data_IF_937036160191
#
_entry.id   IF_937036160191
#
_cell.length_a   1.000
_cell.length_b   1.000
_cell.length_c   1.000
_cell.angle_alpha   90.00
_cell.angle_beta   90.00
_cell.angle_gamma   90.00
#
_symmetry.space_group_name_H-M   'P 1'
#
loop_
_entity.id
_entity.type
_entity.pdbx_description
1 polymer ?
#
# COMPACT_ATOMS: atom_id res chain seq x y z
N UNK A 1 0.04 -12.20 5.49
CA UNK A 1 0.27 -11.53 6.88
C UNK A 1 0.72 -10.03 6.97
N UNK A 2 1.74 -9.27 6.12
CA UNK A 2 2.13 -7.88 6.16
C UNK A 2 0.92 -7.25 5.71
N UNK A 3 0.12 -7.28 4.97
CA UNK A 3 -0.80 -6.23 3.99
C UNK A 3 -2.07 -6.48 5.10
N UNK A 4 -2.63 -7.83 5.61
CA UNK A 4 -3.59 -7.46 6.92
C UNK A 4 -3.41 -7.00 7.88
N UNK A 5 -1.62 -6.95 8.28
CA UNK A 5 -1.45 -5.75 9.15
C UNK A 5 -1.38 -4.27 8.86
N UNK A 6 -0.66 -4.26 7.93
CA UNK A 6 -1.05 -2.64 6.98
C UNK A 6 -2.62 -2.31 7.02
N UNK A 7 -3.42 -3.03 6.69
CA UNK A 7 -4.99 -2.47 7.10
C UNK A 7 -5.74 -2.72 7.92
N UNK A 8 -5.24 -3.29 8.92
CA UNK A 8 -5.62 -3.08 10.19
C UNK A 8 -4.99 -2.22 10.95
N UNK A 9 -3.94 -1.24 10.76
CA UNK A 9 -3.28 -0.52 11.48
C UNK A 9 -3.66 0.47 10.51
N UNK A 10 -4.28 1.13 9.29
CA UNK A 10 -5.23 1.55 8.71
C UNK A 10 -6.16 2.17 9.52
N UNK A 11 -6.97 1.18 9.49
CA UNK A 11 -8.40 0.82 10.77
C UNK A 11 -8.15 1.81 12.06
N UNK A 12 -7.13 1.54 12.54
CA UNK A 12 -6.90 1.59 14.00
C UNK A 12 -6.41 3.30 13.68
N UNK A 13 -5.99 3.99 12.51
CA UNK A 13 -5.18 5.11 12.38
C UNK A 13 -6.66 5.89 11.94
N UNK A 14 -7.73 5.49 11.60
CA UNK A 14 -8.53 6.46 10.76
C UNK A 14 -9.64 7.00 12.30
N UNK A 15 -9.79 5.23 13.14
CA UNK A 15 -10.67 5.71 14.60
C UNK A 15 -9.60 6.56 14.98
N UNK A 16 -8.33 7.06 15.67
CA UNK A 16 -7.78 8.03 16.07
C UNK A 16 -7.85 9.12 15.82
N UNK A 17 -8.08 9.05 14.12
CA UNK A 17 -8.26 10.43 13.45
C UNK A 17 -9.68 10.92 13.85
N UNK A 18 -10.95 10.05 13.79
CA UNK A 18 -12.10 10.68 14.33
C UNK A 18 -12.05 11.05 15.76
N UNK A 19 -11.33 10.57 16.91
CA UNK A 19 -11.37 10.73 18.24
C UNK A 19 -10.58 12.17 18.21
N UNK A 20 -9.35 12.58 17.43
CA UNK A 20 -9.01 13.92 17.33
C UNK A 20 -9.88 15.15 16.56
N UNK A 21 -10.56 14.48 16.16
CA UNK A 21 -12.04 15.35 15.36
C UNK A 21 -13.00 15.67 16.42
N UNK A 22 -13.35 14.95 17.24
CA UNK A 22 -14.05 15.29 18.47
C UNK A 22 -13.43 15.46 19.48
N UNK A 23 -12.44 15.89 19.52
CA UNK A 23 -11.42 16.41 20.91
C UNK A 23 -11.15 17.67 20.41
N UNK A 24 -11.40 18.35 18.79
CA UNK A 24 -10.62 19.95 18.63
C UNK A 24 -12.21 19.96 18.51
N UNK A 25 -13.45 19.83 18.32
CA UNK A 25 -14.71 20.29 18.19
C UNK A 25 -15.09 20.52 20.25
N UNK A 26 -13.84 19.81 21.21
CA UNK A 26 -14.51 19.72 22.35
C UNK A 26 -13.47 20.96 22.92
N UNK A 27 -12.44 21.63 22.55
CA UNK A 27 -11.92 22.31 22.76
C UNK A 27 -12.59 23.48 22.65
N UNK A 28 -12.76 23.60 21.00
CA UNK A 28 -13.58 24.70 20.60
C UNK A 28 -14.46 25.22 21.55
N UNK A 29 -15.08 24.67 21.36
CA UNK A 29 -16.63 24.59 22.79
C UNK A 29 -16.41 25.32 23.88
N UNK A 30 -15.41 24.51 24.59
CA UNK A 30 -14.19 24.79 25.86
C UNK A 30 -13.78 26.38 25.41
N UNK A 31 -13.56 27.00 24.84
CA UNK A 31 -12.56 27.96 24.37
C UNK A 31 -13.52 29.01 24.35
N UNK A 32 -14.64 28.77 22.80
CA UNK A 32 -15.94 29.86 23.11
C UNK A 32 -16.69 30.10 24.74
N UNK A 33 -16.93 29.01 25.20
CA UNK A 33 -17.45 29.11 26.49
C UNK A 33 -16.76 30.38 27.76
N UNK A 34 -15.01 30.08 27.41
CA UNK A 34 -13.78 31.07 27.97
C UNK A 34 -14.42 32.32 27.22
N UNK A 35 -14.12 32.30 26.22
CA UNK A 35 -14.42 33.86 25.50
C UNK A 35 -15.90 34.41 26.44
N UNK A 36 -16.62 34.00 26.16
CA UNK A 36 -18.20 34.13 26.95
C UNK A 36 -17.91 34.81 28.74
N UNK A 37 -17.39 34.05 29.39
CA UNK A 37 -17.06 34.15 30.72
C UNK A 37 -16.17 35.52 30.85
N UNK A 38 -15.00 35.47 29.79
CA UNK A 38 -13.82 36.96 29.48
C UNK A 38 -15.27 38.09 29.46
N UNK A 39 -15.85 38.09 28.63
CA UNK A 39 -17.40 39.26 28.57
C UNK A 39 -17.89 39.75 29.45
N UNK A 40 -18.19 38.38 30.32
CA UNK A 40 -19.06 38.90 31.79
C UNK A 40 -17.60 39.51 32.80
N UNK A 41 -16.65 39.57 32.49
CA UNK A 41 -15.68 39.82 33.60
C UNK A 41 -15.64 41.45 33.34
N UNK A 42 -15.35 41.56 31.91
CA UNK A 42 -15.60 42.77 31.67
C UNK A 42 -16.59 44.00 31.73
N UNK A 43 -17.53 43.61 31.44
CA UNK A 43 -19.08 43.89 32.55
C UNK A 43 -18.71 43.98 33.49
N UNK A 44 -18.42 43.47 34.32
CA UNK A 44 -18.26 43.43 36.15
C UNK A 44 -17.00 44.01 36.23
N UNK A 45 -16.12 44.32 35.42
CA UNK A 45 -14.98 45.35 36.03
C UNK A 45 -15.54 46.99 35.83
N UNK A 46 -16.13 46.94 34.66
CA UNK A 46 -16.68 48.39 33.65
C UNK A 46 -17.63 48.78 34.85
N UNK A 47 -18.14 47.71 35.59
CA UNK A 47 -19.34 47.97 36.49
C UNK A 47 -18.66 48.72 38.10
N UNK A 48 -17.47 47.70 38.19
CA UNK A 48 -16.96 48.32 39.65
C UNK A 48 -15.93 49.49 38.57
N UNK A 49 -15.39 49.76 37.86
CA UNK A 49 -14.80 51.08 37.72
C UNK A 49 -15.79 52.11 37.74
N UNK A 50 -16.66 52.03 37.29
CA UNK A 50 -18.28 53.30 37.58
C UNK A 50 -18.44 53.26 38.93
N UNK A 51 -18.53 52.47 40.48
CA UNK A 51 -18.49 52.60 41.55
C UNK A 51 -17.70 53.20 42.35
N UNK A 52 -16.24 52.31 41.96
CA UNK A 52 -15.19 53.35 41.80
C UNK A 52 -14.62 55.19 41.92
N UNK A 53 -15.34 55.56 40.52
CA UNK A 53 -15.64 56.57 39.77
C UNK A 53 -16.47 57.42 41.18
N UNK A 54 -17.48 56.87 40.77
CA UNK A 54 -18.57 57.41 42.06
C UNK A 54 -18.52 58.03 43.21
N UNK A 55 -17.96 56.93 43.85
CA UNK A 55 -17.31 56.78 45.68
C UNK A 55 -16.25 57.61 45.52
N UNK A 56 -15.30 58.06 44.65
CA UNK A 56 -14.34 58.76 44.30
C UNK A 56 -15.17 60.32 44.50
N UNK A 57 -16.27 60.96 43.70
CA UNK A 57 -16.62 61.70 43.88
C UNK A 57 -17.36 61.87 45.00
N UNK A 58 -18.25 61.46 45.25
CA UNK A 58 -19.05 61.12 46.72
C UNK A 58 -17.66 61.72 47.94
N UNK A 59 -16.47 60.93 48.12
CA UNK A 59 -15.57 60.98 48.87
C UNK A 59 -14.98 62.15 48.47
N UNK A 60 -14.47 63.06 47.84
CA UNK A 60 -14.28 64.65 47.55
C UNK A 60 -15.33 65.35 47.91
N UNK A 61 -16.71 65.33 47.81
CA UNK A 61 -17.79 66.05 48.30
C UNK A 61 -17.80 65.99 49.49
N UNK A 62 -17.64 64.90 50.21
CA UNK A 62 -16.91 64.97 51.82
C UNK A 62 -16.00 65.58 52.74
N UNK A 63 -14.87 65.30 51.53
CA UNK A 63 -13.63 66.04 51.90
C UNK A 63 -13.92 67.53 52.12
N UNK A 64 -14.55 68.25 51.40
CA UNK A 64 -14.91 69.62 50.71
C UNK A 64 -15.69 69.61 52.05
N UNK A 65 -17.23 69.15 52.10
CA UNK A 65 -17.95 69.61 53.39
C UNK A 65 -16.95 69.56 54.96
N UNK A 66 -16.40 68.27 55.26
CA UNK A 66 -15.25 68.44 56.14
C UNK A 66 -14.60 69.67 56.54
N UNK A 67 -14.02 69.91 55.32
CA UNK A 67 -12.94 71.54 55.60
C UNK A 67 -14.04 72.73 55.86
N UNK A 68 -15.16 72.60 55.11
CA UNK A 68 -16.31 74.03 55.90
C UNK A 68 -16.84 73.93 56.88
N UNK A 69 -16.50 72.41 57.57
CA UNK A 69 -17.17 72.51 59.12
C UNK A 69 -16.27 72.92 60.30
N UNK A 70 -14.67 72.97 59.58
CA UNK A 70 -13.89 73.47 60.54
C UNK A 70 -12.50 72.66 61.23
N UNK A 71 -12.91 73.08 62.50
CA UNK A 71 -12.09 72.08 63.53
C UNK A 71 -13.10 70.94 63.74
N UNK A 72 -14.70 70.92 63.85
CA UNK A 72 -15.38 69.75 64.11
C UNK A 72 -15.65 68.77 62.89
N UNK A 73 -14.92 69.06 61.57
CA UNK A 73 -14.94 68.50 60.37
C UNK A 73 -13.79 67.66 60.70
N UNK A 74 -12.35 67.25 61.28
CA UNK A 74 -11.25 66.86 61.13
C UNK A 74 -11.16 65.13 60.95
N UNK A 75 -12.22 64.95 62.12
CA UNK A 75 -12.88 63.46 61.88
C UNK A 75 -13.15 62.73 60.41
N UNK A 76 -14.15 63.36 60.04
CA UNK A 76 -14.55 63.32 58.96
C UNK A 76 -13.48 63.43 57.42
N UNK A 77 -12.92 64.53 57.32
CA UNK A 77 -11.77 64.80 56.53
C UNK A 77 -10.89 63.34 56.37
N UNK A 78 -10.89 62.98 57.48
CA UNK A 78 -9.54 61.63 57.79
C UNK A 78 -10.31 60.55 56.50
N UNK A 79 -11.73 60.63 57.51
CA UNK A 79 -12.76 59.16 56.66
C UNK A 79 -12.52 59.31 55.21
N UNK A 80 -12.73 60.23 54.67
CA UNK A 80 -13.00 60.95 53.39
C UNK A 80 -11.92 60.54 52.42
N UNK A 81 -10.56 61.36 52.90
CA UNK A 81 -9.29 61.16 52.35
C UNK A 81 -9.01 59.48 52.35
N UNK A 82 -9.41 58.30 53.38
CA UNK A 82 -9.42 57.58 53.17
C UNK A 82 -10.14 57.00 52.35
N UNK A 83 -11.14 56.84 52.26
CA UNK A 83 -12.19 56.47 51.10
C UNK A 83 -11.87 56.80 49.78
N UNK A 84 -11.36 58.32 49.50
CA UNK A 84 -10.71 58.51 48.47
C UNK A 84 -9.68 57.54 47.69
N UNK A 85 -8.86 57.59 48.74
CA UNK A 85 -7.70 56.54 48.34
C UNK A 85 -7.94 55.12 48.18
N UNK A 86 -9.00 54.07 48.61
CA UNK A 86 -9.69 52.87 48.69
C UNK A 86 -10.36 53.16 47.14
N UNK A 87 -11.24 54.02 46.72
CA UNK A 87 -11.91 54.41 45.30
C UNK A 87 -10.61 54.11 43.98
N UNK A 88 -9.86 55.33 44.51
CA UNK A 88 -8.26 55.22 43.82
C UNK A 88 -7.73 54.06 43.28
N UNK A 89 -7.29 53.25 44.70
CA UNK A 89 -6.98 51.65 44.30
C UNK A 89 -8.26 50.75 43.53
N UNK A 90 -8.98 50.67 43.97
CA UNK A 90 -10.22 50.49 43.08
C UNK A 90 -10.38 50.42 41.38
N UNK A 91 -10.42 51.69 41.24
CA UNK A 91 -10.00 51.86 39.66
C UNK A 91 -8.92 51.50 39.28
N UNK A 92 -7.63 51.43 40.13
CA UNK A 92 -6.26 51.02 39.03
C UNK A 92 -6.21 48.93 39.22
N UNK A 93 -6.70 48.82 39.95
CA UNK A 93 -7.30 47.12 40.15
C UNK A 93 -8.18 46.80 39.24
N UNK A 94 -9.12 47.48 38.80
CA UNK A 94 -9.91 47.29 37.70
C UNK A 94 -9.56 47.48 36.86
N UNK A 95 -8.25 48.84 36.02
CA UNK A 95 -7.72 48.87 34.94
C UNK A 95 -7.13 47.54 34.54
N UNK A 96 -6.26 46.86 35.62
CA UNK A 96 -5.36 46.01 35.84
C UNK A 96 -6.38 44.46 35.36
N UNK A 97 -7.40 44.51 35.90
CA UNK A 97 -8.23 42.71 35.54
C UNK A 97 -8.87 43.30 34.36
N UNK A 98 -9.09 44.60 33.59
CA UNK A 98 -9.38 44.65 31.69
C UNK A 98 -8.07 44.56 31.16
N UNK A 99 -7.17 44.80 31.68
CA UNK A 99 -5.99 44.37 30.71
C UNK A 99 -5.87 42.63 30.67
N UNK A 100 -6.05 42.13 31.85
CA UNK A 100 -5.91 41.08 31.63
C UNK A 100 -6.73 39.83 31.03
N UNK A 101 -8.17 40.23 31.45
CA UNK A 101 -9.39 40.11 30.42
C UNK A 101 -9.02 40.02 29.08
N UNK A 102 -8.57 41.27 27.98
CA UNK A 102 -8.49 41.28 27.47
C UNK A 102 -7.41 40.93 26.09
N UNK A 103 -5.89 40.49 27.20
CA UNK A 103 -4.92 39.33 26.66
C UNK A 103 -5.72 38.19 26.94
N UNK A 104 -6.85 37.53 27.80
CA UNK A 104 -7.20 36.69 27.78
C UNK A 104 -8.38 36.09 26.40
N UNK A 105 -8.75 37.08 26.04
CA UNK A 105 -9.85 37.37 25.09
C UNK A 105 -9.04 37.11 23.40
N UNK A 106 -7.60 37.64 23.66
CA UNK A 106 -7.00 37.81 22.07
C UNK A 106 -6.44 36.29 22.86
N UNK A 107 -5.69 35.68 23.31
CA UNK A 107 -5.51 34.64 23.28
C UNK A 107 -6.70 33.25 23.14
N UNK A 108 -7.84 33.30 23.65
CA UNK A 108 -8.83 32.38 23.23
C UNK A 108 -9.11 32.42 21.85
N UNK A 109 -9.26 34.01 20.98
CA UNK A 109 -9.15 33.87 19.64
C UNK A 109 -8.12 33.29 19.11
N UNK A 110 -7.16 33.48 19.25
CA UNK A 110 -5.76 32.45 18.45
C UNK A 110 -6.01 31.03 18.55
N UNK A 111 -6.68 30.64 19.62
CA UNK A 111 -7.18 29.01 19.95
C UNK A 111 -8.02 28.80 19.06
N UNK A 112 -9.24 29.37 18.80
CA UNK A 112 -9.91 28.86 17.66
C UNK A 112 -9.56 28.83 16.12
N UNK A 113 -8.73 30.26 15.80
CA UNK A 113 -7.82 29.96 14.85
C UNK A 113 -6.49 28.94 14.51
N UNK A 114 -6.39 28.09 15.55
CA UNK A 114 -5.49 27.14 15.37
C UNK A 114 -6.44 25.96 15.25
N UNK A 115 -7.65 26.14 16.11
CA UNK A 115 -8.36 24.67 15.83
C UNK A 115 -8.86 24.82 14.35
N UNK A 116 -9.29 25.47 13.69
CA UNK A 116 -9.51 25.65 12.48
C UNK A 116 -8.39 25.17 11.57
N UNK A 117 -7.23 25.52 12.06
CA UNK A 117 -6.15 25.03 10.59
C UNK A 117 -5.87 23.47 11.53
N UNK A 118 -6.20 23.30 12.74
CA UNK A 118 -6.11 21.74 13.02
C UNK A 118 -6.84 21.27 12.23
N UNK A 119 -8.30 21.81 12.42
CA UNK A 119 -9.54 20.65 11.55
C UNK A 119 -9.30 20.54 10.38
N UNK A 120 -8.75 21.28 9.55
CA UNK A 120 -8.00 21.15 7.78
C UNK A 120 -7.41 20.01 7.57
N UNK A 121 -6.07 20.00 8.44
CA UNK A 121 -4.62 19.54 8.79
C UNK A 121 -5.89 18.02 8.94
N UNK A 122 -6.56 17.32 9.94
CA UNK A 122 -7.07 16.33 10.05
C UNK A 122 -8.47 16.00 8.26
N UNK A 123 -8.75 16.71 8.00
CA UNK A 123 -9.24 16.04 7.23
C UNK A 123 -8.61 15.66 5.80
N UNK A 124 -7.56 16.63 5.64
CA UNK A 124 -6.33 16.09 4.62
C UNK A 124 -5.91 14.73 4.54
N UNK A 125 -5.94 14.40 6.25
CA UNK A 125 -5.07 14.04 6.97
C UNK A 125 -5.91 12.50 6.58
N UNK A 126 -7.48 12.22 6.56
CA UNK A 126 -8.46 11.27 6.22
C UNK A 126 -8.59 11.28 5.22
N UNK A 127 -8.48 12.02 3.78
CA UNK A 127 -8.40 11.77 2.76
C UNK A 127 -6.93 11.09 2.37
N UNK A 128 -5.40 11.42 2.64
CA UNK A 128 -4.67 10.47 2.42
C UNK A 128 -4.35 9.25 2.98
N UNK A 129 -5.16 8.51 4.10
CA UNK A 129 -5.31 7.53 4.67
C UNK A 129 -6.30 6.97 4.02
N UNK A 130 -7.77 7.37 3.40
CA UNK A 130 -8.17 6.55 2.41
C UNK A 130 -7.62 5.86 1.30
N UNK A 131 -7.06 7.30 0.66
CA UNK A 131 -5.78 6.57 -0.11
C UNK A 131 -4.73 5.57 -0.31
N UNK A 132 -4.29 5.57 0.83
CA UNK A 132 -3.03 4.44 1.15
C UNK A 132 -3.72 3.46 1.31
N UNK A 133 -4.99 3.21 2.14
CA UNK A 133 -6.24 1.97 2.14
C UNK A 133 -6.75 1.96 0.36
N UNK A 134 -7.18 2.49 0.04
CA UNK A 134 -7.13 1.96 -1.71
C UNK A 134 -5.36 1.02 -2.04
N UNK A 135 -4.58 1.72 -2.48
CA UNK A 135 -3.38 1.20 -2.78
C UNK A 135 -2.87 0.02 -2.22
N UNK A 136 -3.35 0.07 -0.31
CA UNK A 136 -3.10 -1.49 0.18
C UNK A 136 -4.12 -2.68 -0.33
N UNK A 137 -5.18 -2.10 -0.70
CA UNK A 137 -6.26 -3.10 -0.81
C UNK A 137 -5.41 -3.56 -2.62
N UNK A 138 -5.31 -2.50 -3.29
CA UNK A 138 -5.09 -2.76 -4.59
C UNK A 138 -3.37 -4.12 -4.48
N UNK A 139 -2.26 -3.66 -3.83
CA UNK A 139 -1.58 -4.86 -3.28
C UNK A 139 -1.81 -6.03 -2.75
N UNK A 140 -3.05 -5.98 -2.19
CA UNK A 140 -3.26 -7.37 -1.82
C UNK A 140 -4.02 -8.16 -2.66
N UNK A 141 -4.67 -7.60 -3.70
CA UNK A 141 -5.29 -8.17 -5.11
C UNK A 141 -4.04 -8.48 -5.84
N UNK A 142 -2.89 -7.87 -6.04
CA UNK A 142 -1.76 -8.37 -6.62
C UNK A 142 -0.91 -9.31 -6.39
N UNK A 143 -0.99 -9.07 -5.02
CA UNK A 143 -0.23 -10.70 -4.41
C UNK A 143 -1.37 -11.84 -4.80
N UNK A 144 -2.77 -12.04 -4.47
CA UNK A 144 -3.47 -13.04 -4.66
C UNK A 144 -3.24 -13.49 -6.06
N UNK A 145 -3.23 -12.58 -7.12
CA UNK A 145 -2.88 -12.80 -8.91
C UNK A 145 -1.54 -13.24 -9.18
N UNK A 146 -0.50 -13.01 -8.16
CA UNK A 146 0.81 -13.31 -8.41
C UNK A 146 0.96 -15.14 -7.80
N UNK A 147 0.01 -14.97 -6.55
CA UNK A 147 0.36 -16.93 -5.98
C UNK A 147 -0.82 -17.43 -6.87
N UNK A 148 -1.88 -17.50 -7.69
CA UNK A 148 -2.35 -17.76 -8.65
C UNK A 148 -1.35 -18.18 -9.99
N UNK A 149 -0.92 -17.11 -10.50
CA UNK A 149 0.38 -17.48 -11.24
C UNK A 149 1.36 -18.20 -11.48
N UNK A 150 1.81 -18.06 -9.59
CA UNK A 150 2.87 -19.38 -8.98
C UNK A 150 2.47 -21.02 -9.20
N UNK A 151 0.90 -20.52 -8.92
CA UNK A 151 0.61 -22.06 -8.94
C UNK A 151 0.13 -22.83 -10.52
N UNK A 152 0.26 -21.91 -11.59
CA UNK A 152 -0.25 -22.19 -12.72
C UNK A 152 1.38 -22.86 -13.13
N UNK A 153 2.33 -21.55 -12.91
CA UNK A 153 3.70 -21.99 -12.92
C UNK A 153 4.35 -23.75 -12.29
N UNK A 154 3.75 -24.09 -11.46
CA UNK A 154 4.09 -25.27 -10.33
C UNK A 154 3.43 -26.10 -11.53
N UNK A 155 1.85 -26.48 -12.05
CA UNK A 155 1.53 -27.19 -12.72
C UNK A 155 1.97 -27.71 -13.76
N UNK A 156 2.40 -26.55 -14.74
CA UNK A 156 3.25 -26.47 -15.89
C UNK A 156 4.82 -27.15 -15.99
N UNK A 157 5.27 -27.04 -15.25
CA UNK A 157 6.60 -27.82 -14.47
C UNK A 157 6.35 -29.38 -14.21
N UNK A 158 5.25 -29.67 -13.46
CA UNK A 158 4.83 -30.99 -13.28
C UNK A 158 4.65 -31.65 -14.61
N UNK A 159 3.94 -30.75 -15.41
CA UNK A 159 3.77 -31.26 -16.59
C UNK A 159 4.71 -31.59 -17.83
N UNK A 160 5.50 -30.99 -17.88
CA UNK A 160 6.85 -30.92 -18.39
C UNK A 160 8.02 -31.49 -17.56
N UNK A 161 8.04 -32.20 -16.39
CA UNK A 161 8.96 -33.42 -16.01
C UNK A 161 7.83 -34.49 -16.83
N UNK A 162 6.40 -34.72 -16.68
CA UNK A 162 6.47 -35.91 -17.50
C UNK A 162 6.26 -36.09 -19.20
N UNK A 163 6.34 -35.06 -19.51
CA UNK A 163 6.77 -34.78 -20.79
C UNK A 163 8.42 -34.79 -21.42
N UNK A 164 8.71 -34.87 -20.44
CA UNK A 164 10.19 -35.20 -20.41
C UNK A 164 10.29 -36.46 -20.48
N UNK A 165 10.04 -37.25 -19.63
CA UNK A 165 9.83 -38.45 -19.32
C UNK A 165 9.54 -39.54 -20.81
N UNK A 166 8.97 -39.20 -21.19
CA UNK A 166 7.92 -39.37 -22.38
C UNK A 166 8.95 -39.63 -23.58
N UNK A 167 9.21 -38.24 -23.89
CA UNK A 167 10.10 -38.14 -25.14
C UNK A 167 11.97 -38.76 -24.36
N UNK A 168 12.35 -39.02 -23.03
CA UNK A 168 13.24 -40.02 -23.11
C UNK A 168 12.75 -41.46 -23.47
N UNK A 169 11.88 -42.12 -22.88
CA UNK A 169 11.19 -43.15 -23.31
C UNK A 169 11.22 -43.51 -24.46
N UNK A 170 10.67 -42.20 -25.74
CA UNK A 170 11.06 -42.36 -27.27
C UNK A 170 12.49 -42.38 -27.75
N UNK A 171 13.02 -41.82 -27.02
CA UNK A 171 14.99 -41.80 -27.62
C UNK A 171 15.28 -43.44 -27.67
N UNK A 172 14.81 -43.42 -26.15
CA UNK A 172 15.52 -45.35 -25.74
C UNK A 172 14.66 -45.93 -26.83
N UNK A 173 13.33 -46.40 -27.45
CA UNK A 173 12.49 -46.82 -28.23
C UNK A 173 13.33 -46.55 -29.96
N UNK A 174 13.84 -45.23 -30.10
CA UNK A 174 14.27 -44.80 -31.15
C UNK A 174 15.58 -45.28 -31.17
N UNK A 175 16.44 -46.04 -30.52
CA UNK A 175 17.78 -46.33 -30.27
C UNK A 175 17.60 -47.92 -30.62
N UNK A 176 16.92 -48.68 -29.71
CA UNK A 176 16.60 -50.11 -29.93
C UNK A 176 15.97 -49.99 -31.75
N UNK A 177 15.05 -49.50 -32.50
CA UNK A 177 14.64 -49.61 -33.13
C UNK A 177 15.76 -49.49 -34.35
N UNK A 178 16.86 -48.28 -34.21
CA UNK A 178 18.05 -48.43 -34.82
C UNK A 178 19.20 -49.21 -35.24
N UNK A 179 19.08 -50.05 -33.85
CA UNK A 179 19.84 -51.16 -33.48
C UNK A 179 19.22 -52.44 -34.54
N UNK A 180 18.18 -52.44 -34.52
CA UNK A 180 17.51 -53.08 -35.56
C UNK A 180 17.61 -53.54 -36.68
N UNK A 181 17.62 -51.82 -36.93
CA UNK A 181 17.77 -51.99 -38.71
C UNK A 181 19.25 -52.12 -39.24
N UNK A 182 20.01 -51.66 -38.26
CA UNK A 182 21.60 -52.48 -38.24
C UNK A 182 21.70 -53.68 -38.43
N UNK A 183 20.94 -54.42 -37.86
CA UNK A 183 21.24 -56.33 -38.26
C UNK A 183 19.99 -56.77 -39.39
N UNK A 184 19.15 -55.94 -39.61
CA UNK A 184 18.32 -56.53 -40.35
C UNK A 184 18.72 -56.15 -41.81
N UNK A 185 19.31 -54.98 -41.78
CA UNK A 185 20.48 -54.32 -43.13
C UNK A 185 21.92 -55.31 -43.16
N UNK A 186 22.24 -55.86 -42.42
CA UNK A 186 23.57 -56.93 -42.21
C UNK A 186 22.91 -58.44 -43.41
N UNK A 187 21.71 -58.66 -42.24
CA UNK A 187 21.15 -59.94 -42.63
C UNK A 187 20.99 -59.98 -44.01
N UNK A 188 19.71 -58.73 -44.58
CA UNK A 188 19.83 -58.25 -46.00
C UNK A 188 21.26 -57.99 -47.40
N UNK A 189 22.22 -57.64 -46.51
CA UNK A 189 23.14 -58.27 -47.03
C UNK A 189 24.04 -59.23 -47.19
N UNK A 190 23.89 -60.29 -46.08
CA UNK A 190 24.63 -61.50 -46.60
C UNK A 190 23.77 -62.32 -47.64
N UNK A 191 22.40 -61.99 -47.31
CA UNK A 191 21.55 -62.80 -48.04
C UNK A 191 21.93 -62.14 -49.43
N UNK A 192 21.80 -60.81 -49.83
CA UNK A 192 22.26 -60.71 -51.39
C UNK A 192 23.71 -61.16 -51.45
N UNK A 193 24.65 -61.42 -50.56
CA UNK A 193 25.82 -62.26 -51.24
C UNK A 193 25.63 -63.88 -51.48
N UNK A 194 24.69 -64.28 -50.91
CA UNK A 194 24.24 -65.81 -51.34
C UNK A 194 23.22 -65.42 -52.21
N UNK A 195 22.69 -65.25 -52.90
CA UNK A 195 21.45 -64.84 -54.23
C UNK A 195 23.01 -64.40 -55.97
N UNK A 196 23.97 -63.24 -55.17
CA UNK A 196 24.78 -63.60 -56.55
C UNK A 196 25.94 -64.16 -56.21
N UNK A 197 26.01 -65.47 -55.53
CA UNK A 197 26.59 -66.85 -55.53
C UNK A 197 25.96 -67.88 -56.26
N UNK A 198 24.64 -67.86 -56.06
CA UNK A 198 23.26 -68.34 -56.62
C UNK A 198 23.28 -67.99 -58.32
N UNK A 199 23.46 -66.94 -58.71
CA UNK A 199 23.52 -66.48 -60.01
C UNK A 199 24.33 -66.99 -60.55
N UNK A 200 25.62 -66.71 -59.75
CA UNK A 200 27.14 -67.24 -60.47
C UNK A 200 26.81 -68.81 -60.99
N UNK A 201 26.15 -69.92 -60.20
CA UNK A 201 26.47 -70.80 -59.88
C UNK A 201 25.28 -71.02 -61.40
N UNK A 202 23.90 -70.39 -61.53
CA UNK A 202 23.29 -70.73 -62.36
C UNK A 202 23.53 -70.46 -63.80
N UNK A 203 24.57 -69.26 -64.00
CA UNK A 203 25.80 -68.90 -65.00
C UNK A 203 26.49 -70.13 -65.59
N UNK A 204 27.08 -70.68 -64.42
CA UNK A 204 27.99 -71.49 -64.86
C UNK A 204 27.49 -73.13 -65.32
N UNK A 205 26.11 -73.12 -64.67
CA UNK A 205 25.64 -74.64 -65.41
C UNK A 205 24.71 -74.13 -67.22
N UNK A 206 23.95 -72.89 -66.90
CA UNK A 206 23.89 -72.40 -68.57
C UNK A 206 24.96 -72.64 -69.29
N UNK A 207 26.55 -72.19 -69.13
CA UNK A 207 27.52 -72.09 -69.69
C UNK A 207 27.44 -73.99 -69.76
N UNK A 208 27.55 -74.66 -68.76
CA UNK A 208 27.58 -76.54 -69.66
C UNK A 208 26.27 -76.71 -70.36
N UNK A 209 25.33 -76.16 -69.81
CA UNK A 209 24.08 -77.02 -70.85
C UNK A 209 24.73 -76.45 -72.07
N UNK A 210 25.30 -75.07 -72.66
CA UNK A 210 25.34 -74.50 -73.91
C UNK A 210 26.61 -75.75 -74.34
N UNK A 211 27.60 -76.06 -73.86
CA UNK A 211 28.72 -76.88 -74.25
C UNK A 211 28.38 -78.49 -74.90
N UNK A 212 27.35 -78.63 -73.54
CA UNK A 212 26.31 -80.00 -73.97
C UNK A 212 25.47 -80.21 -75.24
N UNK A 213 24.92 -78.92 -75.34
CA UNK A 213 24.37 -78.76 -76.67
C UNK A 213 25.07 -78.74 -78.04
N UNK A 214 25.88 -77.69 -77.98
CA UNK A 214 27.60 -78.07 -78.86
C UNK A 214 27.62 -78.88 -79.04
N UNK A 215 28.05 -80.34 -78.35
CA UNK A 215 28.54 -81.25 -78.69
C UNK A 215 27.49 -82.46 -78.92
N UNK A 216 26.05 -82.08 -78.90
CA UNK A 216 25.21 -82.98 -79.48
C UNK A 216 24.99 -82.79 -80.57
N UNK A 217 24.93 -80.94 -81.31
CA UNK A 217 24.72 -81.02 -82.44
C UNK A 217 26.06 -81.29 -83.05
N UNK A 218 27.29 -81.05 -82.88
CA UNK A 218 28.37 -81.71 -83.66
C UNK A 218 27.96 -83.38 -84.00
N UNK A 219 27.66 -84.60 -83.08
CA UNK A 219 27.50 -85.50 -83.12
C UNK A 219 26.19 -85.96 -84.17
N UNK A 220 24.98 -84.81 -84.08
CA UNK A 220 24.60 -85.25 -85.07
C UNK A 220 24.66 -84.77 -86.07
N UNK A 221 25.80 -84.01 -86.34
CA UNK A 221 26.05 -83.21 -87.73
C UNK A 221 27.25 -85.14 -88.17
N UNK A 222 27.91 -85.24 -87.24
CA UNK A 222 28.52 -86.43 -87.66
C UNK A 222 28.22 -87.59 -87.82
N UNK A 223 26.45 -88.13 -87.19
CA UNK A 223 25.67 -89.05 -88.01
C UNK A 223 24.90 -88.63 -89.29
N UNK A 224 24.63 -87.22 -89.53
CA UNK A 224 24.26 -86.60 -91.02
C UNK A 224 25.29 -87.02 -91.88
N UNK A 225 27.02 -87.03 -91.58
CA UNK A 225 27.56 -86.73 -92.84
C UNK A 225 27.86 -88.97 -92.69
N UNK A 226 27.34 -89.59 -92.08
CA UNK A 226 28.20 -91.31 -92.11
C UNK A 226 27.15 -91.58 -91.91
N UNK A 227 25.95 -91.57 -91.78
CA UNK A 227 24.96 -92.32 -92.50
C UNK A 227 23.99 -92.00 -94.26
N UNK A 228 24.59 -93.49 -95.01
CA UNK A 228 23.91 -93.81 -96.00
C UNK A 228 22.57 -94.44 -95.58
#
# INVERSE_FOLDING_TARGET
>A
QSSEKAAETLHRLQNINSKVEDTIHEVQEQTNRTNESVKRIQAATEFITSIAEETNLLSLNASIEAARAGESGKGFAVVAGQIKKLSEQSNQSSKEIEETAKELQDDSSKAVEIMEEMQKIIISQSESMSETQKVVEEVISQISNSMQSIRQIKDSTENLASTRNEVLQAVEDLSAIAQDNVSGTKETYDETEMVVDTFQQVYKSAEQLREIADKLVGSIEYFKITGV
#
